data_IF_567287156913
#
_entry.id   IF_567287156913
#
_cell.length_a   1.000
_cell.length_b   1.000
_cell.length_c   1.000
_cell.angle_alpha   90.00
_cell.angle_beta   90.00
_cell.angle_gamma   90.00
#
_symmetry.space_group_name_H-M   'P 1'
#
loop_
_entity.id
_entity.type
_entity.pdbx_description
1 polymer ?
#
# COMPACT_ATOMS: atom_id res chain seq x y z
N UNK A 1 62.92 -41.51 51.56
CA UNK A 1 61.65 -41.00 51.34
C UNK A 1 60.94 -39.98 50.99
N UNK A 2 60.67 -39.66 49.70
CA UNK A 2 59.47 -38.86 49.50
C UNK A 2 59.80 -38.75 47.64
N UNK A 3 59.01 -38.86 47.14
CA UNK A 3 59.26 -38.98 45.29
C UNK A 3 57.98 -38.18 45.32
N UNK A 4 58.16 -37.39 44.33
CA UNK A 4 57.43 -36.11 44.27
C UNK A 4 56.54 -36.79 42.90
N UNK A 5 54.96 -36.82 43.14
CA UNK A 5 54.32 -37.00 41.82
C UNK A 5 53.92 -35.63 41.39
N UNK A 6 54.06 -36.22 39.92
CA UNK A 6 53.57 -34.95 38.79
C UNK A 6 52.19 -35.31 38.61
N UNK A 7 51.67 -34.46 39.03
CA UNK A 7 49.67 -34.29 38.06
C UNK A 7 49.93 -33.88 37.03
N UNK A 8 49.67 -34.82 35.68
CA UNK A 8 49.50 -34.25 34.55
C UNK A 8 47.42 -33.95 34.46
N UNK A 9 47.84 -32.63 34.47
CA UNK A 9 46.01 -31.89 34.02
C UNK A 9 46.02 -32.17 32.60
N UNK A 10 44.85 -32.90 32.36
CA UNK A 10 44.30 -33.10 30.64
C UNK A 10 43.35 -32.06 30.10
N UNK A 11 44.01 -31.26 30.00
CA UNK A 11 42.93 -30.04 28.95
C UNK A 11 42.05 -30.15 27.91
N UNK A 12 41.10 -30.42 28.58
CA UNK A 12 39.73 -30.66 27.70
C UNK A 12 39.52 -28.93 26.65
N UNK A 13 39.69 -28.98 24.95
CA UNK A 13 39.85 -28.31 24.04
C UNK A 13 38.46 -27.99 23.87
N UNK A 14 37.51 -27.39 24.43
CA UNK A 14 36.15 -27.05 24.07
C UNK A 14 36.26 -26.35 22.62
N UNK A 15 35.56 -27.56 21.53
CA UNK A 15 35.81 -26.52 20.38
C UNK A 15 34.11 -25.75 19.96
N UNK A 16 34.18 -24.62 20.17
CA UNK A 16 33.14 -23.83 20.12
C UNK A 16 32.85 -23.40 18.31
N UNK A 17 31.67 -24.73 17.82
CA UNK A 17 31.17 -24.31 16.81
C UNK A 17 30.12 -23.18 16.73
N UNK A 18 30.72 -21.80 16.33
CA UNK A 18 29.88 -20.84 15.97
C UNK A 18 29.24 -21.09 14.59
N UNK A 19 27.54 -21.42 14.92
CA UNK A 19 26.62 -21.43 13.64
C UNK A 19 25.94 -20.09 13.22
N UNK A 20 26.77 -19.37 12.29
CA UNK A 20 26.56 -18.16 11.87
C UNK A 20 25.15 -18.46 11.17
N UNK A 21 24.39 -18.24 11.58
CA UNK A 21 22.54 -18.45 11.31
C UNK A 21 22.82 -17.07 10.48
N UNK A 22 21.83 -16.90 8.93
CA UNK A 22 22.12 -16.37 8.13
C UNK A 22 20.70 -15.40 9.16
N UNK A 23 20.83 -14.17 9.52
CA UNK A 23 19.86 -13.54 10.20
C UNK A 23 19.23 -13.22 9.20
N UNK A 24 18.22 -14.04 8.82
CA UNK A 24 16.72 -13.48 7.57
C UNK A 24 16.51 -12.15 8.12
N UNK A 25 17.42 -10.81 7.96
CA UNK A 25 16.56 -9.42 8.48
C UNK A 25 15.38 -9.84 7.82
N UNK A 26 14.08 -9.39 8.43
CA UNK A 26 12.40 -9.57 8.04
C UNK A 26 12.41 -8.36 7.48
N UNK A 27 11.82 -8.68 6.11
CA UNK A 27 11.21 -8.40 5.18
C UNK A 27 10.77 -6.92 5.21
N UNK A 28 11.52 -6.08 5.02
CA UNK A 28 11.64 -4.40 5.15
C UNK A 28 10.59 -3.97 4.16
N UNK A 29 10.03 -3.25 4.93
CA UNK A 29 8.97 -2.20 3.85
C UNK A 29 10.09 -1.54 3.56
N UNK A 30 9.82 -1.16 1.78
CA UNK A 30 10.25 -0.28 1.35
C UNK A 30 9.14 0.89 0.41
N UNK A 31 10.14 1.97 0.10
CA UNK A 31 9.27 3.14 0.49
C UNK A 31 9.71 3.93 -1.25
N UNK A 32 8.90 4.44 -2.20
CA UNK A 32 9.25 5.29 -3.02
C UNK A 32 8.94 6.51 -2.59
N UNK A 33 9.55 7.61 -2.97
CA UNK A 33 9.02 8.93 -2.35
C UNK A 33 8.90 9.83 -3.83
N UNK A 34 7.83 10.79 -4.06
CA UNK A 34 7.52 11.33 -5.02
C UNK A 34 6.80 12.64 -4.78
N UNK A 35 7.35 13.84 -4.96
CA UNK A 35 6.86 15.07 -4.97
C UNK A 35 5.69 15.31 -5.57
N UNK A 36 4.92 15.90 -5.64
CA UNK A 36 3.46 16.34 -6.29
C UNK A 36 3.14 17.77 -5.92
N UNK A 37 3.34 18.49 -6.85
CA UNK A 37 3.20 19.93 -7.05
C UNK A 37 1.80 20.17 -7.92
N UNK A 38 1.26 21.37 -7.25
CA UNK A 38 0.21 22.12 -8.05
C UNK A 38 0.84 23.30 -8.51
N UNK A 39 1.74 23.05 -9.56
CA UNK A 39 1.99 24.51 -10.27
C UNK A 39 1.06 26.09 -10.47
N UNK A 40 -0.37 25.88 -10.27
CA UNK A 40 -0.90 26.57 -10.49
C UNK A 40 -1.51 27.50 -8.83
N UNK A 41 -2.06 28.87 -9.33
CA UNK A 41 -2.74 29.74 -8.22
C UNK A 41 -4.14 29.11 -8.24
N UNK A 42 -4.42 28.38 -8.48
CA UNK A 42 -5.88 27.84 -8.19
C UNK A 42 -5.56 26.61 -7.54
N UNK A 43 -6.62 26.05 -6.52
CA UNK A 43 -6.50 25.13 -5.87
C UNK A 43 -7.25 23.95 -6.18
N UNK A 44 -6.46 23.00 -6.13
CA UNK A 44 -6.87 21.76 -6.89
C UNK A 44 -7.28 20.85 -5.69
N UNK A 45 -8.47 20.55 -5.40
CA UNK A 45 -9.20 19.15 -4.39
C UNK A 45 -9.19 18.30 -5.32
N UNK A 46 -9.11 17.14 -4.70
CA UNK A 46 -9.23 15.81 -5.42
C UNK A 46 -8.37 15.30 -6.58
N UNK A 47 -7.35 15.97 -6.93
CA UNK A 47 -6.27 16.64 -8.26
C UNK A 47 -5.92 14.86 -8.18
N UNK A 48 -6.18 14.09 -9.77
CA UNK A 48 -5.81 13.03 -9.88
C UNK A 48 -4.19 12.90 -10.06
N UNK A 49 -3.54 11.94 -9.78
CA UNK A 49 -2.25 11.84 -9.73
C UNK A 49 -2.41 10.59 -10.62
N UNK A 50 -1.34 9.88 -11.69
CA UNK A 50 -1.41 8.53 -12.61
C UNK A 50 -0.18 8.83 -12.35
N UNK A 51 0.28 7.63 -12.32
CA UNK A 51 2.34 7.20 -12.00
C UNK A 51 2.31 5.61 -12.67
N UNK A 52 3.36 5.85 -13.99
CA UNK A 52 3.22 4.71 -14.43
C UNK A 52 4.44 4.04 -13.58
N UNK A 53 3.81 2.16 -13.95
CA UNK A 53 3.80 1.13 -13.27
C UNK A 53 5.60 0.75 -13.46
N UNK A 54 5.59 0.97 -14.90
CA UNK A 54 6.94 0.65 -15.87
C UNK A 54 8.48 1.72 -15.25
N UNK A 55 7.56 2.86 -15.03
CA UNK A 55 8.56 3.84 -14.58
C UNK A 55 9.27 3.67 -13.19
N UNK A 56 8.22 3.07 -11.89
CA UNK A 56 8.24 2.31 -10.53
C UNK A 56 9.12 1.38 -10.65
N UNK A 57 9.27 0.44 -11.62
CA UNK A 57 10.00 -0.82 -11.28
C UNK A 57 11.24 -0.67 -11.84
N UNK A 58 11.25 0.48 -12.32
CA UNK A 58 13.04 1.30 -12.96
C UNK A 58 13.64 1.43 -12.15
N UNK A 59 12.82 2.21 -11.03
CA UNK A 59 13.47 2.58 -9.40
C UNK A 59 13.58 1.55 -8.77
N UNK A 60 12.41 0.71 -8.89
CA UNK A 60 12.53 -0.11 -7.37
C UNK A 60 11.72 -1.80 -8.42
N UNK A 61 13.37 -2.86 -9.00
CA UNK A 61 12.46 -3.81 -9.77
C UNK A 61 11.70 -5.06 -9.03
N UNK A 62 12.07 -4.60 -7.85
CA UNK A 62 11.55 -5.99 -6.66
C UNK A 62 9.56 -5.17 -6.11
N UNK A 63 9.23 -3.97 -6.51
CA UNK A 63 7.88 -3.55 -6.23
C UNK A 63 6.60 -4.58 -6.48
N UNK A 64 6.49 -4.68 -5.62
CA UNK A 64 5.18 -5.88 -5.33
C UNK A 64 3.88 -4.94 -5.76
N UNK A 65 3.07 -5.05 -6.59
CA UNK A 65 2.15 -4.02 -7.17
C UNK A 65 1.05 -4.46 -6.27
N UNK A 66 0.75 -6.12 -6.17
CA UNK A 66 -0.85 -6.57 -5.04
C UNK A 66 -0.45 -6.21 -3.69
N UNK A 67 0.62 -5.34 -3.26
CA UNK A 67 0.78 -5.52 -1.96
C UNK A 67 2.10 -4.11 -1.80
N UNK A 68 1.11 -2.54 -1.91
CA UNK A 68 1.40 -2.03 -1.99
C UNK A 68 0.75 -0.38 -1.26
N UNK A 69 0.79 0.04 -0.36
CA UNK A 69 0.13 1.61 0.45
C UNK A 69 0.64 2.91 -0.01
N UNK A 70 -0.27 3.72 -0.74
CA UNK A 70 0.29 5.47 -0.99
C UNK A 70 -0.36 5.90 0.33
N UNK A 71 0.92 6.81 1.39
CA UNK A 71 0.91 7.74 2.15
C UNK A 71 0.74 9.01 1.80
N UNK A 72 0.86 10.07 2.24
CA UNK A 72 1.19 11.40 2.12
C UNK A 72 1.08 12.31 3.35
N UNK A 73 2.35 13.39 3.25
CA UNK A 73 2.72 14.31 3.90
C UNK A 73 2.27 15.58 3.87
N UNK A 74 2.18 16.80 4.36
CA UNK A 74 1.91 18.27 3.91
C UNK A 74 3.49 18.50 3.69
N UNK A 75 4.42 17.72 3.89
CA UNK A 75 5.39 18.48 3.66
C UNK A 75 6.05 18.68 2.04
N UNK A 76 6.77 19.68 1.71
CA UNK A 76 7.56 20.15 0.70
C UNK A 76 8.88 19.58 0.44
N UNK A 77 9.35 19.09 0.98
CA UNK A 77 11.27 18.34 1.03
C UNK A 77 10.98 16.91 1.57
N UNK A 78 12.02 16.27 1.06
CA UNK A 78 12.19 14.76 1.68
C UNK A 78 12.47 15.26 3.23
N UNK A 79 13.59 16.22 3.88
CA UNK A 79 14.23 16.23 5.08
C UNK A 79 12.40 16.78 5.93
N UNK A 80 11.54 17.63 5.40
CA UNK A 80 10.33 18.00 6.33
C UNK A 80 9.56 16.05 6.65
N UNK A 81 9.27 15.64 5.23
CA UNK A 81 8.64 14.50 5.25
C UNK A 81 9.35 13.82 6.27
N UNK A 82 10.85 13.67 6.54
CA UNK A 82 11.46 12.66 7.46
C UNK A 82 11.30 13.11 8.66
N UNK A 83 10.81 14.34 9.16
CA UNK A 83 10.83 14.54 10.25
C UNK A 83 9.00 14.73 10.93
N UNK A 84 8.28 14.39 10.04
CA UNK A 84 6.37 14.49 9.99
C UNK A 84 6.38 12.90 10.66
N UNK A 85 5.41 13.03 11.56
CA UNK A 85 5.28 12.01 12.64
C UNK A 85 3.94 10.76 12.56
N UNK A 86 3.11 11.74 11.38
CA UNK A 86 2.00 10.79 10.91
C UNK A 86 1.75 11.32 9.69
N UNK A 87 1.40 10.54 8.59
CA UNK A 87 0.96 10.27 7.26
C UNK A 87 -0.41 10.27 6.88
N UNK A 88 -0.90 10.58 6.16
CA UNK A 88 -2.55 9.90 5.43
C UNK A 88 -2.21 9.08 4.74
N UNK A 89 -3.06 8.05 4.80
CA UNK A 89 -2.98 7.21 3.65
C UNK A 89 -4.00 7.64 2.82
N UNK A 90 -4.12 7.53 1.57
CA UNK A 90 -4.57 7.45 0.26
C UNK A 90 -4.95 6.86 -0.31
N UNK A 91 -6.52 6.49 -0.87
CA UNK A 91 -7.01 4.95 -1.78
C UNK A 91 -6.26 5.49 -3.06
N UNK A 92 -5.95 4.58 -3.67
CA UNK A 92 -5.28 3.94 -4.66
C UNK A 92 -5.08 3.04 -5.22
N UNK A 93 -5.25 3.08 -6.52
CA UNK A 93 -5.61 1.78 -7.67
C UNK A 93 -4.63 1.41 -8.33
N UNK A 94 -3.62 -0.03 -8.33
CA UNK A 94 -3.11 -0.25 -9.62
C UNK A 94 -4.19 -0.82 -10.49
N UNK A 95 -4.28 0.04 -11.93
CA UNK A 95 -4.88 -0.47 -13.14
C UNK A 95 -4.31 -1.22 -14.04
N UNK A 96 -5.02 -1.93 -14.74
CA UNK A 96 -4.61 -2.79 -16.05
C UNK A 96 -5.37 -1.90 -17.25
N UNK A 97 -4.80 -0.99 -17.88
CA UNK A 97 -5.02 -0.69 -19.16
C UNK A 97 -5.45 -1.72 -20.65
N UNK A 98 -4.50 -2.22 -20.47
CA UNK A 98 -4.27 -3.18 -21.69
C UNK A 98 -5.02 -4.49 -22.02
N UNK A 99 -5.29 -5.10 -20.56
CA UNK A 99 -5.67 -6.49 -20.00
C UNK A 99 -5.01 -7.70 -20.41
N UNK A 100 -3.90 -6.73 -20.00
CA UNK A 100 -2.66 -8.31 -19.87
C UNK A 100 -2.53 -9.36 -18.86
N UNK A 101 -3.61 -8.46 -17.20
CA UNK A 101 -3.46 -8.64 -16.24
C UNK A 101 -2.13 -8.16 -15.33
N UNK A 102 -1.28 -7.55 -15.66
CA UNK A 102 -0.39 -6.84 -15.10
C UNK A 102 -0.61 -5.16 -14.42
N UNK A 103 -0.11 -4.69 -14.12
CA UNK A 103 -0.61 -3.09 -13.32
C UNK A 103 0.62 -2.43 -14.55
N UNK A 104 -0.35 -1.67 -14.90
CA UNK A 104 0.07 -0.41 -15.93
C UNK A 104 0.43 0.98 -15.39
N UNK A 105 -0.14 1.46 -14.41
CA UNK A 105 0.04 2.70 -13.81
C UNK A 105 -0.91 2.66 -12.03
N UNK A 106 -0.31 3.25 -11.26
CA UNK A 106 -1.18 3.48 -9.90
C UNK A 106 -1.74 5.02 -9.86
N UNK A 107 -3.18 4.72 -9.88
CA UNK A 107 -3.82 5.65 -10.31
C UNK A 107 -4.38 6.63 -7.90
N UNK A 108 -4.24 7.73 -8.00
CA UNK A 108 -4.86 7.99 -6.35
C UNK A 108 -5.22 9.40 -6.82
N UNK A 109 -6.00 9.98 -5.52
CA UNK A 109 -6.73 11.31 -5.28
C UNK A 109 -5.58 12.09 -4.70
N UNK A 110 -5.17 13.50 -4.62
CA UNK A 110 -4.89 14.12 -3.75
C UNK A 110 -5.41 15.69 -3.32
N UNK A 111 -5.53 16.28 -2.14
CA UNK A 111 -5.66 17.81 -2.40
C UNK A 111 -4.63 18.42 -2.33
N UNK A 112 -4.21 19.61 -3.53
CA UNK A 112 -3.62 20.69 -3.32
C UNK A 112 -3.99 21.83 -3.37
N UNK A 113 -3.44 22.39 -2.44
CA UNK A 113 -3.45 24.18 -2.54
C UNK A 113 -3.10 25.08 -3.30
N UNK A 114 -3.06 26.27 -4.16
CA UNK A 114 -2.18 26.74 -4.88
C UNK A 114 -0.66 26.77 -4.21
N UNK A 115 -0.10 26.47 -5.23
CA UNK A 115 1.40 26.60 -5.28
C UNK A 115 2.30 25.09 -4.18
N UNK A 116 1.21 24.61 -3.79
CA UNK A 116 1.71 23.27 -2.71
C UNK A 116 2.27 22.13 -3.28
N UNK A 117 3.46 21.96 -3.28
CA UNK A 117 4.24 20.81 -2.82
C UNK A 117 4.21 19.78 -1.76
N UNK A 118 3.34 18.51 -2.10
CA UNK A 118 3.15 17.43 -0.84
C UNK A 118 4.45 16.30 -1.46
N UNK A 119 4.87 15.86 -0.43
CA UNK A 119 5.81 14.35 -0.45
C UNK A 119 4.50 13.35 -0.83
N UNK A 120 4.39 12.26 -1.26
CA UNK A 120 4.08 10.97 -1.73
C UNK A 120 4.67 9.85 -1.08
N UNK A 121 4.52 8.96 -0.28
CA UNK A 121 4.99 7.11 -0.34
C UNK A 121 4.62 6.06 -0.55
N UNK A 122 5.07 5.70 -1.56
CA UNK A 122 4.51 4.13 -1.94
C UNK A 122 5.47 3.46 -1.52
N UNK A 123 4.65 3.09 -0.45
CA UNK A 123 5.18 1.57 0.40
C UNK A 123 4.76 0.02 -0.32
N UNK A 124 5.66 -0.45 0.04
CA UNK A 124 5.69 -1.92 -0.52
C UNK A 124 6.22 -3.13 0.29
N UNK A 125 6.40 -4.18 -0.24
CA UNK A 125 6.86 -5.61 0.52
C UNK A 125 5.76 -6.54 0.41
N UNK A 126 6.10 -7.33 2.12
CA UNK A 126 5.02 -8.58 2.06
C UNK A 126 3.53 -8.44 2.60
N UNK A 127 2.56 -8.58 1.81
CA UNK A 127 1.08 -8.43 1.45
C UNK A 127 0.78 -8.66 3.18
N UNK A 128 1.33 -9.14 4.42
CA UNK A 128 0.81 -9.20 5.64
C UNK A 128 1.01 -7.86 6.15
N UNK A 129 1.92 -7.61 5.50
CA UNK A 129 2.82 -6.55 6.21
C UNK A 129 2.36 -5.27 6.16
N UNK A 130 1.99 -4.66 4.64
CA UNK A 130 1.33 -3.86 3.68
C UNK A 130 -0.17 -3.66 4.67
N UNK A 131 -0.89 -5.04 4.61
CA UNK A 131 -2.37 -5.14 4.61
C UNK A 131 -2.40 -4.74 6.53
N UNK A 132 -1.50 -5.12 7.69
CA UNK A 132 -1.79 -4.46 8.66
C UNK A 132 -1.18 -3.00 8.64
N UNK A 133 -1.33 -2.18 8.18
CA UNK A 133 -0.71 -0.73 8.15
C UNK A 133 -1.78 0.19 7.32
N UNK A 134 -2.59 -0.72 6.49
CA UNK A 134 -3.49 0.13 5.91
C UNK A 134 -4.54 0.02 6.63
N UNK A 135 -5.18 1.30 6.81
CA UNK A 135 -6.43 1.75 7.18
C UNK A 135 -7.26 1.06 6.98
N UNK A 136 -8.61 0.88 7.84
CA UNK A 136 -9.90 0.23 8.03
C UNK A 136 -11.09 1.53 6.75
N UNK A 137 -10.78 1.28 5.94
CA UNK A 137 -11.95 2.32 4.65
C UNK A 137 -13.57 2.02 5.15
N UNK A 138 -14.15 2.90 5.84
CA UNK A 138 -15.47 3.06 5.90
C UNK A 138 -16.24 2.13 5.25
N UNK A 139 -16.86 1.04 4.81
CA UNK A 139 -17.62 0.42 3.98
C UNK A 139 -18.64 1.75 3.66
N UNK A 140 -18.54 2.05 2.13
CA UNK A 140 -19.53 2.90 1.91
C UNK A 140 -21.03 2.33 0.47
N UNK A 141 -20.45 0.94 0.05
CA UNK A 141 -20.59 0.59 -1.20
C UNK A 141 -21.56 -0.81 -0.43
N UNK A 142 -22.50 -1.45 -1.04
CA UNK A 142 -23.40 -2.98 -0.56
C UNK A 142 -23.59 -3.08 -2.43
N UNK A 143 -22.86 -4.26 -2.31
CA UNK A 143 -23.72 -4.48 -4.37
C UNK A 143 -24.34 -6.17 -3.50
N UNK A 144 -25.50 -6.40 -4.27
CA UNK A 144 -26.10 -7.95 -3.65
C UNK A 144 -26.58 -8.20 -5.28
N UNK A 145 -26.02 -9.18 -5.95
CA UNK A 145 -26.45 -10.24 -6.82
C UNK A 145 -27.45 -11.39 -6.25
N UNK A 146 -28.97 -11.36 -6.54
CA UNK A 146 -30.05 -12.09 -6.22
C UNK A 146 -31.39 -12.23 -6.73
N UNK A 147 -31.79 -13.38 -7.55
CA UNK A 147 -32.89 -13.27 -7.85
C UNK A 147 -34.26 -13.20 -7.22
N UNK A 148 -34.12 -12.83 -5.94
CA UNK A 148 -35.30 -11.72 -5.28
C UNK A 148 -34.95 -10.79 -5.59
N UNK A 149 -34.24 -10.28 -5.85
CA UNK A 149 -34.68 -8.36 -6.44
C UNK A 149 -34.02 -8.69 -8.18
N UNK A 150 -34.60 -9.58 -8.79
CA UNK A 150 -34.62 -10.19 -10.19
C UNK A 150 -33.19 -9.43 -11.21
N UNK A 151 -32.25 -9.61 -10.42
CA UNK A 151 -30.86 -8.71 -10.97
C UNK A 151 -29.79 -8.66 -10.13
N UNK A 152 -29.25 -7.11 -10.31
CA UNK A 152 -28.18 -6.39 -9.41
C UNK A 152 -28.20 -5.31 -8.88
N UNK A 153 -28.57 -5.65 -7.52
CA UNK A 153 -28.54 -4.13 -6.69
C UNK A 153 -27.22 -3.55 -6.09
N UNK A 154 -26.95 -2.47 -6.38
CA UNK A 154 -25.66 -1.64 -6.05
C UNK A 154 -26.30 -0.10 -5.21
N UNK A 155 -26.46 -0.50 -4.12
CA UNK A 155 -26.19 0.95 -3.10
C UNK A 155 -25.31 1.80 -2.40
N UNK A 156 -25.48 3.38 -1.92
CA UNK A 156 -24.29 3.62 -1.05
C UNK A 156 -25.10 4.33 -0.27
N UNK A 157 -24.53 5.53 0.54
CA UNK A 157 -25.47 6.07 1.60
C UNK A 157 -26.40 7.08 1.11
N UNK A 158 -26.50 7.52 -0.28
CA UNK A 158 -27.21 8.51 -1.00
C UNK A 158 -28.26 7.52 -1.60
N UNK A 159 -28.17 6.79 -2.62
CA UNK A 159 -28.64 6.33 -3.76
C UNK A 159 -28.27 4.75 -3.71
N UNK A 160 -29.05 4.14 -4.36
CA UNK A 160 -29.59 2.59 -4.85
C UNK A 160 -29.84 2.42 -6.03
N UNK A 161 -29.11 1.87 -6.73
CA UNK A 161 -29.88 1.32 -7.93
C UNK A 161 -29.93 0.18 -8.16
N UNK A 162 -31.50 -1.02 -8.87
CA UNK A 162 -31.39 -2.08 -9.04
C UNK A 162 -31.59 -2.32 -10.42
N UNK A 163 -30.91 -2.98 -11.14
CA UNK A 163 -30.79 -3.44 -12.45
C UNK A 163 -31.45 -4.79 -13.09
N UNK A 164 -32.65 -4.58 -13.73
CA UNK A 164 -33.50 -5.73 -14.22
C UNK A 164 -32.21 -6.77 -15.23
N UNK A 165 -31.91 -8.26 -14.97
CA UNK A 165 -31.53 -8.83 -15.79
C UNK A 165 -32.80 -9.92 -16.44
N UNK A 166 -33.91 -9.07 -16.86
CA UNK A 166 -34.84 -9.78 -17.84
C UNK A 166 -35.59 -9.21 -18.81
N UNK A 167 -36.10 -9.62 -19.25
CA UNK A 167 -37.15 -8.66 -20.57
C UNK A 167 -37.21 -7.27 -20.73
N UNK A 168 -37.56 -6.89 -18.99
CA UNK A 168 -37.71 -5.32 -18.72
C UNK A 168 -36.70 -4.53 -19.20
N UNK A 169 -35.34 -4.91 -18.60
CA UNK A 169 -34.15 -4.56 -19.26
C UNK A 169 -34.37 -2.50 -18.84
N UNK A 170 -34.68 -2.74 -17.70
CA UNK A 170 -34.91 -1.41 -16.74
C UNK A 170 -33.76 -1.44 -15.75
N UNK A 171 -33.49 -0.26 -15.02
CA UNK A 171 -33.12 0.58 -13.94
C UNK A 171 -33.79 1.36 -13.46
N UNK A 172 -33.76 0.95 -12.14
CA UNK A 172 -35.02 1.29 -10.46
C UNK A 172 -33.68 2.03 -9.97
N UNK A 173 -34.07 3.41 -9.53
CA UNK A 173 -33.01 4.33 -8.98
C UNK A 173 -33.85 4.87 -7.14
N UNK A 174 -33.35 4.61 -6.14
CA UNK A 174 -33.92 4.92 -5.11
C UNK A 174 -33.14 5.68 -4.66
N UNK A 175 -33.54 7.36 -4.08
CA UNK A 175 -32.98 7.97 -3.26
C UNK A 175 -32.94 7.71 -1.78
N UNK A 176 -31.86 7.88 -0.86
CA UNK A 176 -31.47 7.23 0.42
C UNK A 176 -32.11 8.84 1.29
N UNK A 177 -32.58 8.77 2.36
CA UNK A 177 -32.75 9.82 3.68
C UNK A 177 -31.93 9.84 4.41
#
# INVERSE_FOLDING_TARGET
MQGAKAVRRLGYLTFLLLIACPVWCGQRIQGIKVAIENPTGAARPAADVVVSIPVLLKIAPDLTLGSLMVTATGAATLAQDAATMEATEIPSQVDDLDGDGGGDELAFQIDLAPHQTRIVTISYGDADRILRLRNDYPHRTSALFSPKIEGLGWESERIAFRVYFDPRNAIDIYGKR
#
